data_IF_393760043908
#
_entry.id   IF_393760043908
#
_cell.length_a   1.000
_cell.length_b   1.000
_cell.length_c   1.000
_cell.angle_alpha   90.00
_cell.angle_beta   90.00
_cell.angle_gamma   90.00
#
_symmetry.space_group_name_H-M   'P 1'
#
loop_
_entity.id
_entity.type
_entity.pdbx_description
1 polymer ?
#
# COMPACT_ATOMS: atom_id res chain seq x y z
N UNK A 1 -27.85 4.62 32.43
CA UNK A 1 -28.07 6.08 31.49
C UNK A 1 -26.87 7.05 31.28
N UNK A 2 -26.53 7.04 32.58
CA UNK A 2 -25.02 8.07 32.81
C UNK A 2 -24.07 7.03 32.25
N UNK A 3 -23.99 6.05 32.89
CA UNK A 3 -22.43 5.26 32.45
C UNK A 3 -22.65 5.19 31.29
N UNK A 4 -23.53 5.01 30.40
CA UNK A 4 -23.43 4.70 28.71
C UNK A 4 -23.02 6.17 28.27
N UNK A 5 -23.54 7.42 29.00
CA UNK A 5 -23.22 8.63 28.19
C UNK A 5 -21.72 8.80 28.35
N UNK A 6 -21.50 8.33 29.93
CA UNK A 6 -19.64 8.74 29.87
C UNK A 6 -18.79 7.33 29.47
N UNK A 7 -19.55 6.25 28.97
CA UNK A 7 -18.48 5.22 28.27
C UNK A 7 -18.39 5.53 26.61
N UNK A 8 -19.68 6.29 25.96
CA UNK A 8 -19.38 7.03 24.62
C UNK A 8 -18.62 8.00 25.37
N UNK A 9 -18.63 9.25 25.96
CA UNK A 9 -17.96 10.06 25.71
C UNK A 9 -16.14 10.12 26.37
N UNK A 10 -15.92 9.11 26.84
CA UNK A 10 -14.24 8.65 26.96
C UNK A 10 -13.83 7.55 25.56
N UNK A 11 -14.27 7.07 24.67
CA UNK A 11 -14.10 6.94 23.60
C UNK A 11 -13.87 7.44 22.32
N UNK A 12 -14.47 9.12 22.22
CA UNK A 12 -14.39 10.13 21.81
C UNK A 12 -12.76 10.61 21.21
N UNK A 13 -12.96 10.80 19.80
CA UNK A 13 -11.76 11.62 19.30
C UNK A 13 -12.06 12.28 18.59
N UNK A 14 -11.20 13.70 18.08
CA UNK A 14 -11.69 13.91 16.94
C UNK A 14 -12.71 13.96 15.31
N UNK A 15 -11.93 12.19 15.28
CA UNK A 15 -12.77 12.39 13.66
C UNK A 15 -14.00 11.79 14.34
N UNK A 16 -14.30 10.79 15.39
CA UNK A 16 -15.27 10.27 15.97
C UNK A 16 -16.42 11.78 16.05
N UNK A 17 -15.98 12.73 16.53
CA UNK A 17 -16.65 14.01 17.06
C UNK A 17 -17.05 14.69 15.77
N UNK A 18 -16.30 14.31 14.58
CA UNK A 18 -16.55 15.09 13.48
C UNK A 18 -17.80 13.76 12.86
N UNK A 19 -17.63 13.06 12.78
CA UNK A 19 -18.66 11.98 12.32
C UNK A 19 -19.73 12.02 12.71
N UNK A 20 -19.98 12.05 13.87
CA UNK A 20 -21.12 11.64 14.60
C UNK A 20 -21.89 13.51 15.16
N UNK A 21 -21.31 14.33 14.44
CA UNK A 21 -21.93 15.36 15.10
C UNK A 21 -22.96 16.23 15.36
N UNK A 22 -23.88 15.55 14.36
CA UNK A 22 -25.64 15.92 14.46
C UNK A 22 -26.09 14.69 15.43
N UNK A 23 -25.55 13.58 15.76
CA UNK A 23 -25.97 12.98 16.59
C UNK A 23 -25.64 13.04 17.94
N UNK A 24 -24.10 13.48 18.13
CA UNK A 24 -23.71 13.93 19.81
C UNK A 24 -24.41 15.19 20.05
N UNK A 25 -24.58 16.21 18.88
CA UNK A 25 -25.64 17.38 19.87
C UNK A 25 -27.02 17.02 20.02
N UNK A 26 -27.42 16.00 19.44
CA UNK A 26 -29.23 15.39 19.65
C UNK A 26 -29.20 14.93 21.00
N UNK A 27 -28.02 13.80 21.34
CA UNK A 27 -27.65 13.36 22.50
C UNK A 27 -27.70 14.19 23.98
N UNK A 28 -26.72 15.24 23.49
CA UNK A 28 -26.50 16.23 24.45
C UNK A 28 -27.46 16.66 25.07
N UNK A 29 -28.56 17.45 24.30
CA UNK A 29 -29.53 18.29 23.84
C UNK A 29 -31.15 17.32 24.76
N UNK A 30 -31.14 15.96 24.38
CA UNK A 30 -31.60 15.22 25.25
C UNK A 30 -31.07 15.07 26.35
N UNK A 31 -30.36 14.76 27.03
CA UNK A 31 -29.58 14.58 28.23
C UNK A 31 -29.76 15.92 29.11
N UNK A 32 -29.13 17.05 28.50
CA UNK A 32 -29.74 18.65 29.19
C UNK A 32 -31.31 18.69 29.47
N UNK A 33 -32.12 18.32 28.71
CA UNK A 33 -33.58 18.30 29.21
C UNK A 33 -33.86 17.90 30.18
N UNK A 34 -33.40 16.15 30.39
CA UNK A 34 -33.89 15.41 31.56
C UNK A 34 -33.30 16.34 32.66
N UNK A 35 -31.85 17.09 33.01
CA UNK A 35 -31.37 17.68 33.98
C UNK A 35 -32.33 18.84 34.23
N UNK A 36 -32.02 19.78 33.63
CA UNK A 36 -32.61 20.89 33.55
C UNK A 36 -34.15 21.79 33.29
N UNK A 37 -35.09 20.60 32.25
CA UNK A 37 -36.48 21.74 31.75
C UNK A 37 -36.87 19.79 32.30
N UNK A 38 -36.71 18.74 32.71
CA UNK A 38 -38.07 17.49 32.82
C UNK A 38 -38.23 17.72 34.59
N UNK A 39 -39.98 17.54 34.80
CA UNK A 39 -40.18 17.77 35.90
C UNK A 39 -39.97 16.06 36.20
N UNK A 40 -39.56 15.33 37.32
CA UNK A 40 -39.80 13.90 37.50
C UNK A 40 -40.64 13.24 38.30
N UNK A 41 -41.50 14.09 38.85
CA UNK A 41 -43.01 13.55 39.19
C UNK A 41 -44.14 13.76 37.52
N UNK A 42 -44.21 13.79 36.35
CA UNK A 42 -44.44 13.38 35.41
C UNK A 42 -44.56 12.36 34.88
N UNK A 43 -45.68 12.24 34.17
CA UNK A 43 -46.11 10.70 33.60
C UNK A 43 -45.34 10.59 32.20
N UNK A 44 -44.49 11.51 31.54
CA UNK A 44 -43.80 11.85 30.41
C UNK A 44 -42.41 10.75 30.88
N UNK A 45 -42.27 10.58 32.19
CA UNK A 45 -40.52 10.14 32.16
C UNK A 45 -40.26 9.05 31.65
N UNK A 46 -41.64 7.98 31.16
CA UNK A 46 -41.37 6.91 30.31
C UNK A 46 -40.62 6.97 29.29
N UNK A 47 -41.91 7.79 28.47
CA UNK A 47 -41.86 8.68 27.42
C UNK A 47 -40.08 9.05 26.84
N UNK A 48 -39.79 9.92 28.04
CA UNK A 48 -38.54 10.48 27.81
C UNK A 48 -37.12 9.72 27.70
N UNK A 49 -37.25 8.51 28.96
CA UNK A 49 -35.97 7.39 29.56
C UNK A 49 -35.96 6.95 27.90
N UNK A 50 -37.10 6.48 27.16
CA UNK A 50 -37.26 5.79 26.03
C UNK A 50 -36.38 6.04 24.73
N UNK A 51 -36.70 7.75 24.69
CA UNK A 51 -36.22 8.69 23.68
C UNK A 51 -34.31 8.58 24.18
N UNK A 52 -34.51 8.61 25.31
CA UNK A 52 -32.83 8.75 25.43
C UNK A 52 -31.83 7.22 25.56
N UNK A 53 -32.98 5.99 25.53
CA UNK A 53 -32.27 5.23 25.25
C UNK A 53 -31.73 4.58 24.15
N UNK A 54 -32.99 5.44 23.08
CA UNK A 54 -32.72 5.37 21.33
C UNK A 54 -31.40 5.76 21.07
N UNK A 55 -31.72 7.25 21.46
CA UNK A 55 -29.97 8.21 21.13
C UNK A 55 -28.96 7.42 21.63
N UNK A 56 -28.79 6.93 22.81
CA UNK A 56 -27.82 6.49 23.38
C UNK A 56 -27.15 5.01 22.39
N UNK A 57 -28.32 3.92 21.99
CA UNK A 57 -28.10 3.32 21.47
C UNK A 57 -27.56 3.50 20.18
N UNK A 58 -27.91 4.87 18.84
CA UNK A 58 -28.03 4.91 17.57
C UNK A 58 -25.94 5.14 18.39
N UNK A 59 -25.46 6.08 19.06
CA UNK A 59 -24.41 6.66 19.48
C UNK A 59 -23.21 5.33 19.56
N UNK A 60 -23.72 4.44 20.49
CA UNK A 60 -23.02 3.74 20.42
C UNK A 60 -23.24 2.37 19.06
N UNK A 61 -24.06 2.21 18.60
CA UNK A 61 -23.83 1.83 16.84
C UNK A 61 -22.74 2.44 16.24
N UNK A 62 -22.75 3.74 16.13
CA UNK A 62 -22.18 4.52 15.52
C UNK A 62 -20.88 4.37 15.66
N UNK A 63 -20.25 4.39 17.10
CA UNK A 63 -18.92 4.20 17.51
C UNK A 63 -18.56 2.72 17.29
N UNK A 64 -19.10 1.62 17.13
CA UNK A 64 -18.83 0.29 16.66
C UNK A 64 -18.85 0.34 15.42
N UNK A 65 -19.29 1.04 14.57
CA UNK A 65 -18.87 1.00 13.09
C UNK A 65 -17.87 2.18 12.42
N UNK A 66 -17.48 2.94 13.65
CA UNK A 66 -16.28 3.62 13.42
C UNK A 66 -15.12 2.60 13.55
N UNK A 67 -15.43 1.65 14.47
CA UNK A 67 -14.15 1.23 15.32
C UNK A 67 -13.76 -0.06 13.92
N UNK A 68 -14.80 -0.33 13.41
CA UNK A 68 -14.92 -1.83 12.44
C UNK A 68 -14.14 -1.34 11.49
N UNK A 69 -14.09 0.42 10.76
CA UNK A 69 -13.78 0.79 9.71
C UNK A 69 -12.39 1.00 10.20
N UNK A 70 -11.43 1.38 11.19
CA UNK A 70 -10.69 1.22 11.93
C UNK A 70 -9.96 0.07 11.80
N UNK A 71 -10.54 -1.16 12.53
CA UNK A 71 -9.72 -2.17 12.08
C UNK A 71 -9.75 -2.79 10.76
N UNK A 72 -10.97 -2.63 9.66
CA UNK A 72 -10.07 -2.81 8.40
C UNK A 72 -9.01 -1.79 7.81
N UNK A 73 -9.20 -0.94 8.10
CA UNK A 73 -7.96 -0.10 7.69
C UNK A 73 -6.60 -0.48 7.93
N UNK A 74 -6.83 -1.08 9.08
CA UNK A 74 -5.39 -1.82 9.99
C UNK A 74 -4.82 -3.32 8.86
N UNK A 75 -6.15 -4.21 9.02
CA UNK A 75 -5.85 -5.13 7.92
C UNK A 75 -5.69 -4.49 6.43
N UNK A 76 -6.10 -3.98 5.61
CA UNK A 76 -4.97 -3.38 4.59
C UNK A 76 -3.56 -2.90 4.95
N UNK A 77 -3.61 -2.10 5.78
CA UNK A 77 -2.30 -1.99 6.40
C UNK A 77 -1.56 -3.09 6.08
N UNK A 78 -1.84 -4.15 6.79
CA UNK A 78 -0.83 -5.48 7.17
C UNK A 78 -0.94 -6.05 6.12
N UNK A 79 -2.20 -5.78 4.93
CA UNK A 79 -2.09 -6.95 4.03
C UNK A 79 -0.51 -6.10 3.03
N UNK A 80 -0.44 -4.88 2.93
CA UNK A 80 0.56 -4.11 1.96
C UNK A 80 1.95 -4.38 2.87
N UNK A 81 1.61 -4.35 4.31
CA UNK A 81 3.22 -4.32 4.54
C UNK A 81 3.37 -6.05 4.46
N UNK A 82 2.76 -6.98 3.82
CA UNK A 82 3.40 -7.95 4.03
C UNK A 82 3.81 -8.87 2.50
N UNK A 83 3.20 -8.03 1.35
CA UNK A 83 3.93 -7.82 -0.04
C UNK A 83 4.95 -7.69 -0.42
N UNK A 84 5.30 -9.18 -1.02
CA UNK A 84 6.96 -9.45 -1.24
C UNK A 84 6.99 -9.16 -2.91
N UNK A 85 7.80 -8.39 -3.76
CA UNK A 85 7.78 -7.65 -5.04
C UNK A 85 8.86 -8.70 -5.37
N UNK A 86 9.72 -9.55 -5.03
CA UNK A 86 10.87 -9.85 -5.49
C UNK A 86 10.45 -11.63 -5.13
N UNK A 87 9.54 -12.21 -5.81
CA UNK A 87 9.34 -13.44 -5.34
C UNK A 87 11.03 -14.56 -6.02
N UNK A 88 11.07 -15.67 -5.54
CA UNK A 88 11.68 -16.95 -6.31
C UNK A 88 10.95 -17.93 -6.71
N UNK A 89 10.96 -18.84 -7.74
CA UNK A 89 10.89 -19.36 -8.30
C UNK A 89 10.79 -20.80 -7.37
N UNK A 90 9.91 -21.39 -7.06
CA UNK A 90 9.67 -22.59 -6.37
C UNK A 90 10.69 -23.70 -5.79
N UNK A 91 10.91 -24.04 -5.40
CA UNK A 91 12.19 -25.51 -4.91
C UNK A 91 13.36 -25.10 -5.20
N UNK A 92 14.25 -23.36 -5.09
CA UNK A 92 14.90 -22.46 -4.59
C UNK A 92 16.06 -23.76 -5.66
N UNK A 93 15.69 -23.44 -6.38
CA UNK A 93 16.42 -23.95 -7.75
C UNK A 93 17.14 -22.32 -8.35
N UNK A 94 18.49 -22.18 -8.73
CA UNK A 94 19.07 -20.91 -9.03
C UNK A 94 19.01 -20.98 -10.69
N UNK A 95 18.15 -19.72 -10.94
CA UNK A 95 18.45 -19.78 -12.37
C UNK A 95 18.63 -18.50 -13.07
N UNK A 96 18.89 -18.08 -14.20
CA UNK A 96 19.56 -17.23 -15.02
C UNK A 96 19.49 -15.84 -14.66
N UNK A 97 20.38 -14.79 -14.65
CA UNK A 97 19.61 -13.31 -14.59
C UNK A 97 18.65 -13.01 -15.13
N UNK A 98 18.63 -13.20 -15.62
CA UNK A 98 17.03 -12.59 -16.97
C UNK A 98 15.82 -13.35 -16.72
N UNK A 99 16.17 -14.41 -16.43
CA UNK A 99 14.65 -15.42 -15.98
C UNK A 99 14.48 -15.46 -14.53
N UNK A 100 15.23 -14.78 -13.46
CA UNK A 100 14.70 -13.91 -12.46
C UNK A 100 14.11 -12.51 -12.62
N UNK A 101 14.36 -12.05 -13.33
CA UNK A 101 14.22 -10.64 -12.98
C UNK A 101 12.57 -10.82 -14.05
N UNK A 102 12.68 -11.32 -14.96
CA UNK A 102 10.79 -11.94 -15.34
C UNK A 102 10.46 -12.53 -14.89
N UNK A 103 10.70 -13.31 -13.85
CA UNK A 103 9.76 -14.34 -12.87
C UNK A 103 9.22 -12.86 -12.05
N UNK A 104 10.20 -11.85 -11.23
CA UNK A 104 9.86 -11.28 -10.76
C UNK A 104 9.19 -10.36 -10.71
N UNK A 105 9.43 -9.63 -11.63
CA UNK A 105 8.31 -8.88 -12.75
C UNK A 105 6.79 -9.13 -12.78
N UNK A 106 6.97 -10.81 -13.93
CA UNK A 106 5.15 -11.18 -13.81
C UNK A 106 4.57 -11.16 -12.67
N UNK A 107 5.44 -11.59 -11.59
CA UNK A 107 4.36 -12.19 -10.05
C UNK A 107 4.17 -10.89 -9.49
N UNK A 108 5.21 -9.67 -9.48
CA UNK A 108 5.08 -8.32 -8.98
C UNK A 108 3.60 -7.95 -10.01
N UNK A 109 3.50 -7.90 -10.97
CA UNK A 109 2.14 -7.33 -11.80
C UNK A 109 0.97 -7.88 -11.12
N UNK A 110 1.12 -8.93 -11.57
CA UNK A 110 -0.28 -10.19 -11.26
C UNK A 110 -0.33 -9.98 -9.47
N UNK A 111 0.36 -9.54 -8.53
CA UNK A 111 0.31 -9.87 -7.14
C UNK A 111 -0.03 -8.56 -6.68
N UNK A 112 0.34 -7.19 -7.60
CA UNK A 112 0.28 -5.56 -7.07
C UNK A 112 -1.69 -5.20 -7.84
N UNK A 113 -1.37 -5.71 -8.86
CA UNK A 113 -2.99 -6.01 -9.59
C UNK A 113 -4.27 -6.54 -8.56
N UNK A 114 -3.91 -7.37 -7.68
CA UNK A 114 -4.73 -8.46 -6.88
C UNK A 114 -4.86 -7.59 -5.55
N UNK A 115 -3.89 -7.19 -5.29
CA UNK A 115 -3.69 -6.74 -4.20
C UNK A 115 -4.52 -5.14 -4.08
N UNK A 116 -4.34 -4.28 -4.98
CA UNK A 116 -4.82 -2.86 -4.91
C UNK A 116 -6.82 -3.26 -5.51
N UNK A 117 -6.83 -4.36 -5.98
CA UNK A 117 -8.47 -5.03 -6.42
C UNK A 117 -8.76 -5.32 -4.83
N UNK A 118 -8.23 -6.07 -4.05
CA UNK A 118 -9.02 -6.37 -2.85
C UNK A 118 -8.93 -5.15 -2.23
N UNK A 119 -8.15 -4.52 -1.70
CA UNK A 119 -7.82 -2.91 -0.99
C UNK A 119 -9.13 -2.34 -1.26
N UNK A 120 -9.15 -1.82 -2.50
CA UNK A 120 -10.34 -1.14 -3.40
C UNK A 120 -11.83 -1.63 -2.72
N UNK A 121 -11.94 -2.59 -2.61
CA UNK A 121 -12.99 -3.37 -2.38
C UNK A 121 -13.30 -3.65 -0.83
N UNK A 122 -12.13 -3.78 -0.10
CA UNK A 122 -12.57 -4.01 1.46
C UNK A 122 -12.62 -2.32 2.12
N UNK A 123 -12.19 -1.46 1.32
CA UNK A 123 -11.92 0.29 1.45
C UNK A 123 -13.64 0.50 1.24
N UNK A 124 -13.96 0.27 0.10
CA UNK A 124 -15.19 1.22 -0.40
C UNK A 124 -16.16 0.13 0.33
N UNK A 125 -16.66 -0.82 0.64
CA UNK A 125 -17.28 -1.84 1.15
C UNK A 125 -16.86 -1.23 2.49
N UNK A 126 -16.50 -1.33 3.85
CA UNK A 126 -16.55 -0.82 4.90
C UNK A 126 -17.06 0.73 5.06
N UNK A 127 -16.32 1.88 3.74
CA UNK A 127 -17.16 3.14 3.97
C UNK A 127 -18.44 3.39 3.67
N UNK A 128 -18.69 2.24 2.29
CA UNK A 128 -20.25 2.28 2.42
C UNK A 128 -21.07 2.08 3.19
N UNK A 129 -20.80 1.06 4.37
CA UNK A 129 -21.29 0.02 5.54
C UNK A 129 -21.45 1.45 6.47
N UNK A 130 -20.41 2.25 6.42
CA UNK A 130 -20.56 3.24 7.55
C UNK A 130 -21.47 4.48 7.24
N UNK A 131 -20.98 4.89 6.12
CA UNK A 131 -21.87 5.93 5.01
C UNK A 131 -23.54 5.71 5.73
N UNK A 132 -23.70 4.09 5.40
CA UNK A 132 -25.35 3.55 5.85
C UNK A 132 -25.85 3.55 6.95
N UNK A 133 -24.92 3.29 8.06
CA UNK A 133 -24.71 3.57 9.47
C UNK A 133 -24.88 4.71 9.89
N UNK A 134 -24.31 5.73 9.31
CA UNK A 134 -24.37 6.88 9.75
C UNK A 134 -24.99 8.13 9.58
N UNK A 135 -25.69 7.92 8.31
CA UNK A 135 -26.02 8.95 7.56
C UNK A 135 -27.31 8.29 6.34
N UNK A 136 -27.83 7.55 6.63
CA UNK A 136 -29.07 6.05 5.49
C UNK A 136 -28.52 6.41 4.76
N UNK A 137 -27.69 6.98 3.93
CA UNK A 137 -26.67 6.56 2.82
C UNK A 137 -26.11 5.85 2.40
N UNK A 138 -25.65 5.50 0.44
CA UNK A 138 -24.55 4.73 0.59
C UNK A 138 -23.83 4.81 -0.66
N UNK A 139 -23.76 6.47 -1.36
CA UNK A 139 -23.49 7.49 -2.61
C UNK A 139 -21.88 7.53 -2.63
N UNK A 140 -20.86 7.82 -1.34
CA UNK A 140 -19.44 7.38 -1.35
C UNK A 140 -19.19 8.93 -1.36
N UNK A 141 -19.92 10.19 -1.53
CA UNK A 141 -20.01 11.57 -1.68
C UNK A 141 -20.25 12.18 -0.53
N UNK A 142 -20.78 11.49 0.66
CA UNK A 142 -21.15 12.68 1.93
C UNK A 142 -19.55 13.72 2.40
N UNK A 143 -19.96 14.46 2.46
CA UNK A 143 -18.82 15.62 2.39
C UNK A 143 -18.48 15.27 3.96
N UNK A 144 -18.97 15.22 5.47
CA UNK A 144 -19.11 14.67 6.76
C UNK A 144 -18.21 13.52 6.93
N UNK A 145 -18.15 12.58 5.87
CA UNK A 145 -17.24 11.28 5.40
C UNK A 145 -16.07 11.71 4.99
N UNK A 146 -15.84 12.99 4.84
CA UNK A 146 -14.61 13.35 4.06
C UNK A 146 -13.19 12.99 5.05
N UNK A 147 -12.76 13.62 6.28
CA UNK A 147 -11.86 12.90 7.32
C UNK A 147 -12.04 11.43 7.26
N UNK A 148 -12.49 10.42 6.93
CA UNK A 148 -12.48 9.28 7.23
C UNK A 148 -11.41 8.51 5.76
N UNK A 149 -12.54 9.15 4.68
CA UNK A 149 -11.87 8.95 3.09
C UNK A 149 -10.30 9.19 2.99
N UNK A 150 -10.18 10.82 3.85
CA UNK A 150 -8.57 11.27 3.97
C UNK A 150 -7.40 9.98 4.58
N UNK A 151 -8.37 9.53 6.12
CA UNK A 151 -7.29 8.66 6.67
C UNK A 151 -7.11 7.74 5.67
N UNK A 152 -7.84 7.34 5.05
CA UNK A 152 -7.40 5.72 4.29
C UNK A 152 -7.04 6.24 3.40
N UNK A 153 -6.78 7.14 2.78
CA UNK A 153 -5.83 7.68 1.56
C UNK A 153 -4.14 7.99 2.09
N UNK A 154 -4.14 8.42 3.17
CA UNK A 154 -3.18 8.81 3.64
C UNK A 154 -2.31 7.41 4.16
N UNK A 155 -3.10 6.37 4.96
CA UNK A 155 -2.49 5.32 5.14
C UNK A 155 -2.15 4.69 4.29
N UNK A 156 -2.91 4.25 3.41
CA UNK A 156 -2.96 3.84 1.92
C UNK A 156 -0.83 4.05 1.60
N UNK A 157 -0.84 5.44 0.95
CA UNK A 157 0.24 6.18 0.82
C UNK A 157 1.20 5.63 1.55
N UNK A 158 1.01 6.09 2.85
CA UNK A 158 2.69 5.46 3.56
C UNK A 158 2.44 4.06 4.05
N UNK A 159 1.75 3.46 3.73
CA UNK A 159 2.11 1.96 3.55
C UNK A 159 3.09 1.44 2.49
N UNK A 160 2.10 2.24 1.70
CA UNK A 160 2.96 1.65 0.17
C UNK A 160 4.16 1.88 -0.02
N UNK A 161 4.41 3.81 0.05
CA UNK A 161 6.12 3.61 0.59
C UNK A 161 6.83 2.79 1.10
N UNK A 162 6.50 2.69 2.39
CA UNK A 162 6.97 1.47 3.51
C UNK A 162 7.44 0.29 3.03
N UNK A 163 6.02 -0.64 2.10
CA UNK A 163 5.93 -1.93 1.47
C UNK A 163 7.10 -1.60 0.14
N UNK A 164 7.57 -0.27 -0.38
CA UNK A 164 7.93 -0.16 -1.68
C UNK A 164 9.57 -0.14 -1.21
N UNK A 165 10.44 0.79 0.06
CA UNK A 165 11.18 0.84 0.42
C UNK A 165 11.60 -0.63 0.76
N UNK A 166 11.38 -1.30 1.77
CA UNK A 166 11.70 -2.60 1.99
C UNK A 166 11.68 -3.25 1.45
N UNK A 167 10.74 -3.66 0.13
CA UNK A 167 11.05 -4.56 -1.05
C UNK A 167 12.50 -4.45 -2.03
N UNK A 168 12.63 -3.19 -2.11
CA UNK A 168 13.85 -2.38 -2.78
C UNK A 168 15.33 -2.61 -1.67
N UNK A 169 15.07 -2.16 -0.68
CA UNK A 169 16.49 -2.87 0.10
C UNK A 169 16.64 -3.85 0.32
N UNK A 170 15.59 -5.09 0.46
CA UNK A 170 15.52 -6.39 0.27
C UNK A 170 16.64 -6.73 -0.53
N UNK A 171 16.12 -6.72 -1.70
CA UNK A 171 16.67 -6.92 -3.46
C UNK A 171 18.17 -6.35 -3.28
N UNK A 172 18.44 -5.14 -2.62
CA UNK A 172 19.86 -4.15 -2.65
C UNK A 172 20.75 -5.45 -1.72
N UNK A 173 20.21 -5.49 -0.46
CA UNK A 173 20.72 -6.44 0.44
C UNK A 173 21.21 -7.74 -0.15
N UNK A 174 20.62 -8.52 -1.07
CA UNK A 174 20.46 -9.66 -1.34
C UNK A 174 21.05 -9.56 -2.25
N UNK A 175 21.61 -8.36 -3.08
CA UNK A 175 22.99 -8.49 -4.04
C UNK A 175 24.06 -8.66 -2.99
N UNK A 176 25.43 -9.16 -3.82
CA UNK A 176 25.85 -9.58 -2.74
C UNK A 176 26.11 -9.95 -1.46
N UNK A 177 25.01 -10.88 -0.85
CA UNK A 177 24.81 -11.44 -0.07
C UNK A 177 25.70 -13.24 0.06
N UNK A 178 25.18 -13.42 1.06
CA UNK A 178 25.99 -15.10 1.33
C UNK A 178 25.25 -16.07 -0.01
N UNK A 179 24.04 -16.11 -0.11
CA UNK A 179 22.96 -17.03 -0.82
C UNK A 179 23.20 -16.19 -2.29
N UNK A 180 23.57 -17.04 -3.15
CA UNK A 180 23.08 -16.40 -4.48
C UNK A 180 21.64 -16.26 -5.12
N UNK A 181 21.26 -15.11 -5.90
CA UNK A 181 19.35 -15.16 -6.15
C UNK A 181 19.62 -15.52 -7.72
N UNK A 182 20.68 -15.45 -8.44
CA UNK A 182 20.78 -15.90 -9.76
C UNK A 182 22.36 -16.56 -9.93
N UNK A 183 22.37 -17.11 -11.19
CA UNK A 183 24.10 -16.99 -12.09
C UNK A 183 23.89 -16.07 -13.55
N UNK A 184 24.81 -15.76 -14.06
CA UNK A 184 25.34 -15.26 -15.05
C UNK A 184 26.10 -16.28 -16.00
N UNK A 185 26.02 -16.27 -17.11
CA UNK A 185 26.70 -17.22 -18.18
C UNK A 185 27.60 -16.51 -18.63
N UNK A 186 29.12 -17.67 -18.22
CA UNK A 186 30.17 -17.15 -19.14
C UNK A 186 30.72 -17.70 -20.32
N UNK A 187 30.75 -17.45 -21.16
CA UNK A 187 30.63 -18.17 -22.96
C UNK A 187 31.70 -17.98 -23.14
N UNK A 188 32.32 -19.00 -24.11
CA UNK A 188 33.31 -18.40 -25.15
C UNK A 188 33.13 -19.07 -26.37
N UNK A 189 33.37 -17.43 -26.77
CA UNK A 189 32.55 -17.52 -28.29
C UNK A 189 33.61 -16.65 -29.28
N UNK A 190 34.02 -17.02 -30.22
CA UNK A 190 34.94 -16.54 -31.55
C UNK A 190 36.54 -16.72 -30.71
N UNK A 191 36.63 -17.67 -29.61
CA UNK A 191 37.49 -17.29 -29.15
C UNK A 191 37.82 -16.02 -27.94
N UNK A 192 36.92 -15.27 -27.48
CA UNK A 192 36.27 -14.39 -26.54
C UNK A 192 35.86 -14.56 -25.28
N UNK A 193 36.24 -14.42 -24.10
CA UNK A 193 35.63 -14.52 -23.21
C UNK A 193 34.38 -13.90 -22.89
N UNK A 194 33.17 -13.96 -22.66
CA UNK A 194 31.95 -12.88 -22.99
C UNK A 194 30.84 -13.42 -21.72
N UNK A 195 30.38 -12.23 -21.33
CA UNK A 195 29.25 -12.56 -20.57
C UNK A 195 27.78 -12.47 -21.10
N UNK A 196 26.56 -13.63 -20.43
CA UNK A 196 25.78 -13.59 -21.03
C UNK A 196 24.87 -13.36 -19.80
N UNK A 197 23.67 -12.44 -19.42
CA UNK A 197 23.93 -11.08 -20.25
C UNK A 197 25.18 -10.22 -20.26
N UNK A 198 25.50 -9.23 -21.23
CA UNK A 198 26.47 -8.58 -21.02
C UNK A 198 26.49 -7.37 -20.03
N UNK A 199 27.21 -6.94 -19.36
CA UNK A 199 26.87 -6.44 -17.96
C UNK A 199 26.28 -4.94 -17.99
N UNK A 200 26.14 -4.20 -19.25
CA UNK A 200 25.42 -3.40 -19.65
C UNK A 200 23.40 -3.36 -19.29
N UNK A 201 23.54 -4.58 -20.00
CA UNK A 201 22.21 -5.62 -19.95
C UNK A 201 21.76 -5.87 -18.97
N UNK A 202 22.45 -6.62 -18.24
CA UNK A 202 22.32 -7.10 -17.08
C UNK A 202 21.78 -5.87 -15.81
N UNK A 203 22.73 -4.76 -15.93
CA UNK A 203 22.64 -3.38 -14.98
C UNK A 203 21.01 -2.74 -15.74
N UNK A 204 20.93 -2.77 -16.78
CA UNK A 204 19.62 -2.52 -16.97
C UNK A 204 18.11 -3.15 -16.81
N UNK A 205 18.31 -4.42 -16.61
CA UNK A 205 17.10 -5.42 -16.16
C UNK A 205 17.56 -4.88 -14.75
N UNK A 206 18.23 -5.23 -13.92
CA UNK A 206 18.34 -4.88 -12.28
C UNK A 206 17.55 -3.44 -11.69
N UNK A 207 17.82 -2.87 -13.30
CA UNK A 207 17.40 -1.02 -12.64
C UNK A 207 16.17 -0.92 -13.26
N UNK A 208 15.86 -1.97 -14.09
CA UNK A 208 14.34 -1.42 -14.62
C UNK A 208 13.54 -2.57 -13.39
N UNK A 209 13.77 -3.83 -12.77
CA UNK A 209 13.12 -4.74 -12.26
C UNK A 209 13.11 -3.65 -10.89
N UNK A 210 14.10 -2.97 -10.40
CA UNK A 210 13.73 -1.94 -9.03
C UNK A 210 13.54 -0.96 -9.44
N UNK A 211 12.98 -0.39 -9.95
CA UNK A 211 12.23 0.70 -10.46
C UNK A 211 10.62 -0.02 -10.85
N UNK A 212 10.38 -0.98 -11.18
CA UNK A 212 9.13 -1.59 -11.23
C UNK A 212 8.71 -2.02 -9.60
N UNK A 213 9.30 -1.68 -8.66
CA UNK A 213 8.78 -1.60 -7.58
C UNK A 213 7.49 -0.18 -7.03
N UNK A 214 7.86 0.68 -7.60
CA UNK A 214 7.28 1.97 -7.51
C UNK A 214 6.35 1.92 -8.49
N UNK A 215 6.61 1.34 -10.22
CA UNK A 215 5.96 1.62 -11.17
C UNK A 215 4.47 1.07 -10.55
N UNK A 216 4.92 -0.62 -10.01
CA UNK A 216 3.95 -1.45 -10.13
C UNK A 216 2.39 -0.74 -9.26
N UNK A 217 2.97 0.19 -8.11
CA UNK A 217 2.09 0.71 -7.17
C UNK A 217 1.24 1.51 -8.50
N UNK A 218 0.97 1.52 -9.60
CA UNK A 218 -0.38 1.85 -10.56
C UNK A 218 -1.48 1.68 -10.38
N UNK A 219 -1.63 0.66 -10.08
CA UNK A 219 -3.33 -0.32 -9.93
C UNK A 219 -3.44 0.03 -8.59
N UNK A 220 -2.83 0.85 -8.12
CA UNK A 220 -4.30 1.58 -6.74
C UNK A 220 -4.15 3.05 -7.06
N UNK A 221 -5.37 2.79 -7.69
CA UNK A 221 -6.00 4.23 -7.92
C UNK A 221 -6.98 5.11 -6.78
N UNK A 222 -6.28 6.09 -7.10
CA UNK A 222 -6.88 7.11 -5.57
C UNK A 222 -8.51 7.21 -6.23
N UNK A 223 -8.89 7.69 -4.87
CA UNK A 223 -9.94 8.60 -4.90
C UNK A 223 -10.05 9.87 -5.09
N UNK A 224 -11.42 10.31 -5.89
CA UNK A 224 -11.25 11.88 -6.25
C UNK A 224 -11.58 12.41 -4.90
N UNK A 225 -11.53 13.38 -4.89
CA UNK A 225 -11.26 14.70 -3.62
C UNK A 225 -12.65 15.03 -3.18
N UNK A 226 -12.59 14.23 -1.62
CA UNK A 226 -13.96 14.47 -1.30
C UNK A 226 -14.99 12.79 -0.83
N UNK A 227 -14.05 12.36 -1.75
CA UNK A 227 -14.83 11.29 -2.15
C UNK A 227 -14.30 9.48 -1.61
N UNK A 228 -15.11 8.63 -1.55
CA UNK A 228 -14.22 6.94 -1.85
C UNK A 228 -14.62 7.03 -3.09
N UNK A 229 -15.22 7.38 -4.07
CA UNK A 229 -15.14 7.01 -5.50
C UNK A 229 -13.79 6.87 -6.47
N UNK A 230 -13.56 5.93 -7.16
CA UNK A 230 -12.12 5.90 -7.83
C UNK A 230 -11.88 7.04 -8.77
N UNK A 231 -11.19 7.57 -9.28
CA UNK A 231 -11.16 8.56 -10.25
C UNK A 231 -10.72 7.77 -11.68
N UNK A 232 -11.42 8.45 -12.13
CA UNK A 232 -11.79 7.78 -13.52
C UNK A 232 -10.04 8.26 -14.42
N UNK A 233 -9.97 7.12 -15.22
CA UNK A 233 -9.07 7.01 -16.33
C UNK A 233 -9.44 8.17 -17.26
N UNK A 234 -8.55 9.34 -17.82
CA UNK A 234 -8.82 10.19 -18.77
C UNK A 234 -7.94 9.87 -20.07
N UNK A 235 -8.42 9.92 -21.35
CA UNK A 235 -8.10 10.33 -22.32
C UNK A 235 -7.36 11.00 -22.40
N UNK A 236 -5.93 11.62 -22.62
CA UNK A 236 -5.17 12.48 -23.11
C UNK A 236 -5.02 12.95 -24.50
N UNK A 237 -4.98 14.22 -24.95
CA UNK A 237 -5.17 15.11 -26.15
C UNK A 237 -4.00 14.26 -27.41
N UNK A 238 -3.08 13.34 -26.77
CA UNK A 238 -2.46 12.36 -27.56
C UNK A 238 -2.72 10.57 -27.77
N UNK A 239 -4.07 10.11 -26.99
CA UNK A 239 -4.14 8.80 -26.77
C UNK A 239 -3.89 8.19 -25.99
N UNK A 240 -3.03 9.17 -24.73
CA UNK A 240 -2.42 8.25 -23.93
C UNK A 240 -3.74 8.19 -23.02
N UNK A 241 -3.76 7.01 -22.32
CA UNK A 241 -4.76 7.08 -20.75
C UNK A 241 -3.86 7.68 -19.37
N UNK A 242 -4.05 8.56 -19.00
CA UNK A 242 -4.05 8.73 -17.68
C UNK A 242 -4.87 8.40 -16.74
N UNK A 243 -4.02 7.77 -15.59
CA UNK A 243 -4.63 6.74 -14.33
C UNK A 243 -4.09 7.59 -13.12
N UNK A 244 -5.07 8.49 -12.16
CA UNK A 244 -4.67 8.94 -11.10
C UNK A 244 -4.08 8.12 -10.08
N UNK A 245 -3.13 7.60 -9.77
CA UNK A 245 -2.72 6.47 -9.19
C UNK A 245 -1.98 7.22 -7.84
N UNK A 246 -1.11 6.61 -7.36
CA UNK A 246 0.16 6.88 -5.60
C UNK A 246 1.30 6.86 -6.24
N UNK A 247 1.69 6.43 -7.90
CA UNK A 247 3.09 6.33 -8.36
C UNK A 247 3.73 7.74 -7.97
N UNK A 248 2.97 9.03 -9.03
CA UNK A 248 3.83 10.13 -8.49
C UNK A 248 4.28 10.75 -7.62
N UNK A 249 3.30 10.26 -6.23
CA UNK A 249 3.29 10.50 -4.51
C UNK A 249 4.98 9.42 -3.86
N UNK A 250 4.68 8.68 -4.71
CA UNK A 250 5.95 7.88 -4.19
C UNK A 250 7.81 8.28 -4.89
N UNK A 251 7.39 8.59 -6.06
CA UNK A 251 8.62 9.32 -6.88
C UNK A 251 9.18 10.57 -6.36
N UNK A 252 8.06 11.41 -5.79
CA UNK A 252 8.68 12.75 -4.96
C UNK A 252 9.00 12.53 -3.75
N UNK A 253 8.91 11.30 -2.95
CA UNK A 253 9.44 10.86 -2.13
C UNK A 253 10.80 10.89 -1.85
N UNK A 254 12.06 11.38 -1.18
CA UNK A 254 13.23 11.47 -1.12
C UNK A 254 14.00 10.15 -0.72
N UNK A 255 13.24 9.45 0.08
CA UNK A 255 13.68 8.32 0.71
C UNK A 255 13.56 7.24 -0.44
N UNK A 256 13.56 6.81 -1.29
CA UNK A 256 13.63 6.11 -2.20
C UNK A 256 14.90 6.24 -2.82
N UNK A 257 15.79 7.20 -3.06
CA UNK A 257 16.57 7.68 -3.34
C UNK A 257 17.70 7.01 -3.01
N UNK A 258 17.60 6.47 -1.39
CA UNK A 258 18.92 6.15 -0.87
C UNK A 258 18.95 4.27 -1.62
N UNK A 259 17.83 3.66 -1.42
CA UNK A 259 18.03 2.22 -2.07
C UNK A 259 18.83 2.59 -3.81
N UNK A 260 18.50 3.41 -4.21
CA UNK A 260 19.08 3.35 -6.03
C UNK A 260 20.30 3.88 -5.46
N UNK A 261 20.27 4.57 -4.71
CA UNK A 261 22.07 5.14 -4.50
C UNK A 261 22.62 3.95 -4.26
N UNK A 262 22.60 2.87 -3.21
CA UNK A 262 22.74 1.85 -2.85
C UNK A 262 23.34 0.67 -3.81
N UNK A 263 22.03 0.69 -4.49
CA UNK A 263 22.07 -0.48 -5.65
C UNK A 263 23.21 -0.40 -6.72
N UNK A 264 23.46 0.73 -7.10
CA UNK A 264 24.28 1.63 -8.35
C UNK A 264 25.78 1.10 -7.88
N UNK A 265 26.05 1.43 -6.44
CA UNK A 265 27.28 1.01 -5.55
C UNK A 265 27.56 -0.32 -5.44
N UNK A 266 26.48 -0.71 -5.20
CA UNK A 266 26.93 -2.92 -5.03
C UNK A 266 27.09 -3.23 -6.21
N UNK A 267 26.14 -2.74 -7.46
CA UNK A 267 26.12 -3.01 -8.60
C UNK A 267 27.64 -3.40 -9.24
N UNK A 268 28.05 -1.77 -8.98
CA UNK A 268 29.16 -1.89 -9.90
C UNK A 268 30.50 -2.51 -8.85
N UNK A 269 30.54 -2.61 -7.64
CA UNK A 269 31.45 -3.39 -6.77
C UNK A 269 31.28 -5.05 -7.63
N UNK A 270 30.40 -5.78 -7.48
CA UNK A 270 29.93 -7.29 -8.17
C UNK A 270 30.79 -6.68 -9.20
N UNK A 271 30.26 -6.02 -10.65
CA UNK A 271 30.72 -5.48 -11.81
C UNK A 271 32.39 -6.00 -11.56
N UNK A 272 33.11 -4.98 -10.40
CA UNK A 272 34.36 -5.35 -10.84
C UNK A 272 35.01 -6.46 -10.73
N UNK A 273 34.47 -6.94 -9.43
CA UNK A 273 34.75 -8.55 -9.01
C UNK A 273 34.76 -9.66 -10.51
N UNK A 274 33.73 -9.24 -11.43
CA UNK A 274 33.42 -9.81 -12.02
C UNK A 274 34.56 -9.75 -13.38
N UNK A 275 34.95 -8.52 -13.82
CA UNK A 275 35.36 -8.34 -14.66
C UNK A 275 36.59 -8.56 -14.00
N UNK A 276 37.64 -8.74 -12.74
CA UNK A 276 38.48 -9.10 -12.32
C UNK A 276 39.08 -10.93 -12.47
N UNK A 277 37.86 -11.56 -12.37
CA UNK A 277 37.29 -13.28 -13.02
C UNK A 277 37.45 -13.47 -14.24
N UNK A 278 36.95 -12.28 -14.96
CA UNK A 278 37.26 -12.96 -16.57
C UNK A 278 38.51 -12.59 -17.32
N UNK A 279 39.41 -11.80 -16.48
CA UNK A 279 40.68 -11.21 -16.84
C UNK A 279 41.62 -12.35 -16.01
N UNK A 280 41.47 -13.05 -15.61
CA UNK A 280 41.90 -14.12 -14.79
C UNK A 280 41.87 -15.78 -15.69
N UNK A 281 40.39 -15.53 -16.15
CA UNK A 281 40.33 -16.89 -17.07
C UNK A 281 41.08 -16.50 -18.50
N UNK A 282 40.95 -14.92 -18.99
CA UNK A 282 41.67 -14.55 -20.59
C UNK A 282 43.47 -15.13 -20.34
N UNK A 283 43.76 -15.52 -19.28
CA UNK A 283 45.09 -15.59 -19.09
C UNK A 283 45.52 -16.63 -19.83
N UNK A 284 44.35 -17.63 -19.73
CA UNK A 284 44.46 -19.36 -20.34
C UNK A 284 44.19 -19.22 -21.60
N UNK A 285 43.90 -18.05 -22.57
CA UNK A 285 43.54 -18.02 -23.62
C UNK A 285 44.40 -18.99 -24.79
N UNK A 286 45.36 -19.37 -24.43
CA UNK A 286 46.72 -20.11 -25.38
C UNK A 286 45.47 -21.22 -25.29
N UNK A 287 45.07 -21.83 -24.59
CA UNK A 287 44.66 -23.23 -24.29
C UNK A 287 43.46 -23.42 -25.90
N UNK A 288 42.64 -22.43 -26.02
CA UNK A 288 41.35 -22.43 -27.17
C UNK A 288 41.66 -21.54 -28.13
N UNK A 289 42.93 -20.61 -28.19
CA UNK A 289 43.65 -20.54 -29.21
C UNK A 289 44.31 -21.27 -30.33
N UNK A 290 44.66 -22.24 -29.76
CA UNK A 290 45.68 -23.94 -30.44
C UNK A 290 44.21 -24.50 -30.71
N UNK A 291 43.34 -24.39 -30.75
CA UNK A 291 42.42 -25.36 -31.05
C UNK A 291 41.43 -25.52 -32.22
N UNK A 292 42.19 -24.81 -33.03
CA UNK A 292 42.00 -24.14 -34.32
C UNK A 292 42.53 -24.75 -36.21
#
# INVERSE_FOLDING_TARGET
>A
MVDRYEAIRVQLDPLKVRLMETGLRSLVNTIDRGVFYLNWDSLVIDEYLEFCDRNLKRVETHIKEIHRCSDILERIGVLISRTQMFKEKDGGQLVSAKEYMDYAEAQRESDMEELASQISTMATSCLGKLEEVLFDTNTCRRAEMYPIYQRFELMILLKLLEMVLRNMWSFVNALGGRQPIFYIDVLLVNSDVVLYPVSADLYKWMMQTLRGCVESCRYFIRWKHGTCEPCPTIRSDGDELVSFNYVTELERCPELREPDAAFNQRVQHLNKNVMEFLKRLARFSVLWHQDK
#
